data_IF_630038364654
#
_entry.id   IF_630038364654
#
_cell.length_a   1.000
_cell.length_b   1.000
_cell.length_c   1.000
_cell.angle_alpha   90.00
_cell.angle_beta   90.00
_cell.angle_gamma   90.00
#
_symmetry.space_group_name_H-M   'P 1'
#
loop_
_entity.id
_entity.type
_entity.pdbx_description
1 polymer ?
#
# COMPACT_ATOMS: atom_id res chain seq x y z
N UNK A 1 3.49 19.62 -0.22
CA UNK A 1 2.66 18.48 0.15
C UNK A 1 3.85 17.71 0.81
N UNK A 2 3.14 17.18 2.20
CA UNK A 2 3.34 16.35 3.27
C UNK A 2 2.61 15.11 3.84
N UNK A 3 3.34 13.94 2.99
CA UNK A 3 2.29 12.69 2.95
C UNK A 3 3.21 11.70 4.13
N UNK A 4 2.80 11.29 5.04
CA UNK A 4 3.09 10.07 5.43
C UNK A 4 2.50 9.08 5.48
N UNK A 5 3.17 7.66 4.28
CA UNK A 5 2.14 6.41 4.00
C UNK A 5 2.75 5.50 4.56
N UNK A 6 1.77 4.87 4.63
CA UNK A 6 1.56 3.54 5.75
C UNK A 6 1.07 2.27 5.21
N UNK A 7 2.18 1.34 4.82
CA UNK A 7 1.42 -0.01 4.35
C UNK A 7 1.13 -0.59 5.52
N UNK A 8 -0.22 -1.41 5.10
CA UNK A 8 -1.30 -2.03 6.10
C UNK A 8 -0.35 -3.40 6.42
N UNK A 9 -0.55 -3.50 7.92
CA UNK A 9 0.18 -4.74 8.63
C UNK A 9 -0.16 -5.80 7.90
N UNK A 10 0.84 -6.92 8.22
CA UNK A 10 1.08 -8.28 7.93
C UNK A 10 -0.37 -9.17 8.01
N UNK A 11 -0.76 -9.97 6.97
CA UNK A 11 -1.67 -10.72 7.10
C UNK A 11 -0.91 -12.31 6.70
N UNK A 12 -1.79 -13.31 6.73
CA UNK A 12 -1.48 -14.49 6.59
C UNK A 12 -1.14 -14.84 5.25
N UNK A 13 -1.59 -14.49 3.99
CA UNK A 13 -1.48 -14.16 2.63
C UNK A 13 0.31 -13.73 2.43
N UNK A 14 0.22 -12.50 3.33
CA UNK A 14 1.62 -11.91 3.14
C UNK A 14 2.88 -12.95 3.68
N UNK A 15 3.03 -13.54 4.77
CA UNK A 15 3.76 -14.39 5.61
C UNK A 15 3.66 -15.41 4.68
N UNK A 16 2.55 -16.17 3.20
CA UNK A 16 3.06 -17.20 2.73
C UNK A 16 3.22 -16.55 1.44
N UNK A 17 3.36 -15.48 1.41
CA UNK A 17 4.01 -14.61 -0.37
C UNK A 17 3.01 -15.10 -1.15
N UNK A 18 1.67 -15.19 -1.01
CA UNK A 18 0.91 -15.34 -2.00
C UNK A 18 -0.19 -13.80 -2.13
N UNK A 19 -0.04 -13.84 -3.49
CA UNK A 19 -0.47 -12.52 -4.43
C UNK A 19 -1.81 -11.94 -3.81
N UNK A 20 -2.16 -11.31 -2.52
CA UNK A 20 -3.28 -10.44 -2.31
C UNK A 20 -4.38 -9.78 -3.08
N UNK A 21 -3.58 -8.89 -3.70
CA UNK A 21 -5.17 -7.97 -5.07
C UNK A 21 -5.69 -7.57 -3.92
N UNK A 22 -6.45 -7.78 -4.41
CA UNK A 22 -8.32 -6.87 -3.99
C UNK A 22 -9.13 -7.96 -2.88
N UNK A 23 -8.58 -9.25 -2.96
CA UNK A 23 -9.05 -9.97 -1.82
C UNK A 23 -8.48 -9.56 -0.37
N UNK A 24 -9.95 -9.91 0.48
CA UNK A 24 -9.56 -9.23 1.75
C UNK A 24 -9.60 -9.87 3.06
N UNK A 25 -7.98 -9.95 2.98
CA UNK A 25 -7.25 -11.06 4.17
C UNK A 25 -7.13 -10.28 5.43
N UNK A 26 -7.71 -10.48 6.69
CA UNK A 26 -7.20 -9.79 7.79
C UNK A 26 -6.18 -9.49 8.07
N UNK A 27 -5.74 -8.98 9.19
CA UNK A 27 -4.32 -8.76 9.72
C UNK A 27 -4.54 -9.90 10.55
N UNK A 28 -2.75 -10.65 10.67
CA UNK A 28 -2.30 -11.12 11.68
C UNK A 28 -1.78 -10.48 12.96
N UNK A 29 -1.52 -11.14 13.74
CA UNK A 29 -1.00 -10.97 14.98
C UNK A 29 0.22 -10.42 15.18
N UNK A 30 1.03 -10.47 13.93
CA UNK A 30 1.88 -9.55 13.43
C UNK A 30 1.68 -8.37 12.94
N UNK A 31 0.97 -8.31 12.13
CA UNK A 31 0.68 -7.24 11.36
C UNK A 31 -0.31 -6.06 12.19
N UNK A 32 -0.75 -6.63 13.43
CA UNK A 32 -1.88 -5.81 14.08
C UNK A 32 -0.61 -5.05 15.03
N UNK A 33 0.47 -5.91 15.49
CA UNK A 33 1.54 -5.38 16.28
C UNK A 33 1.94 -4.01 15.27
N UNK A 34 2.55 -4.45 14.02
CA UNK A 34 3.09 -3.18 13.14
C UNK A 34 2.22 -2.18 13.08
N UNK A 35 1.47 -2.36 12.87
CA UNK A 35 -0.16 -1.13 12.58
C UNK A 35 0.15 -0.26 14.39
N UNK A 36 0.14 -0.56 15.67
CA UNK A 36 -0.02 -0.30 17.05
C UNK A 36 1.34 0.27 16.56
N UNK A 37 2.78 -0.44 16.12
CA UNK A 37 4.16 0.26 16.25
C UNK A 37 4.25 1.87 14.99
N UNK A 38 3.36 1.72 14.29
CA UNK A 38 3.97 2.74 13.32
C UNK A 38 2.81 3.96 13.70
N UNK A 39 1.52 4.09 14.35
CA UNK A 39 1.05 4.85 15.20
C UNK A 39 1.80 5.65 16.60
N UNK A 40 2.71 4.28 17.09
CA UNK A 40 3.75 5.15 17.92
C UNK A 40 4.44 5.87 17.78
N UNK A 41 5.17 5.38 16.56
CA UNK A 41 6.29 6.26 15.51
C UNK A 41 6.05 7.39 15.44
N UNK A 42 4.18 7.19 14.82
CA UNK A 42 3.59 8.81 13.97
C UNK A 42 3.04 9.70 15.15
N UNK A 43 2.77 9.48 16.27
CA UNK A 43 2.68 9.85 17.72
C UNK A 43 4.08 11.23 18.33
N UNK A 44 4.96 9.87 17.66
CA UNK A 44 6.33 10.94 18.54
C UNK A 44 6.99 11.87 17.45
N UNK A 45 6.59 11.25 15.95
CA UNK A 45 6.62 12.61 14.63
C UNK A 45 5.78 14.13 15.24
N UNK A 46 4.58 13.67 15.10
CA UNK A 46 3.17 14.83 14.88
C UNK A 46 2.97 15.33 15.70
N UNK A 47 3.21 14.96 17.30
CA UNK A 47 3.04 15.06 18.82
C UNK A 47 1.79 15.55 18.61
N UNK A 48 1.55 17.01 19.19
CA UNK A 48 -0.01 17.94 18.74
C UNK A 48 -0.47 18.12 18.19
N UNK A 49 0.78 18.00 17.03
CA UNK A 49 -0.35 18.47 15.36
C UNK A 49 -0.23 17.85 14.88
N UNK A 50 -0.96 16.31 15.05
CA UNK A 50 -1.99 15.42 14.86
C UNK A 50 -3.33 15.77 14.47
N UNK A 51 -3.82 16.58 14.90
CA UNK A 51 -4.92 17.20 14.46
C UNK A 51 -4.99 17.89 12.78
N UNK A 52 -4.03 18.45 13.21
CA UNK A 52 -3.89 19.21 11.64
C UNK A 52 -3.82 18.25 10.48
N UNK A 53 -3.66 16.93 10.25
CA UNK A 53 -3.73 15.85 9.12
C UNK A 53 -4.48 15.08 8.71
N UNK A 54 -5.24 15.27 7.50
CA UNK A 54 -5.89 14.69 6.97
C UNK A 54 -5.17 12.93 7.11
N UNK A 55 -6.18 11.88 7.42
CA UNK A 55 -6.45 10.80 7.94
C UNK A 55 -7.00 9.93 6.52
N UNK A 56 -6.39 9.41 5.78
CA UNK A 56 -7.20 8.66 4.67
C UNK A 56 -6.61 6.83 4.53
N UNK A 57 -7.67 6.13 4.33
CA UNK A 57 -7.46 4.75 3.93
C UNK A 57 -7.34 4.34 2.74
N UNK A 58 -6.85 3.15 2.27
CA UNK A 58 -7.57 2.26 1.44
C UNK A 58 -9.06 1.61 1.81
N UNK A 59 -10.17 1.37 1.13
CA UNK A 59 -11.46 0.91 1.68
C UNK A 59 -11.56 -0.54 2.35
N UNK A 60 -10.26 -1.20 1.97
CA UNK A 60 -10.23 -2.58 2.16
C UNK A 60 -9.80 -3.03 4.27
N UNK A 61 -10.33 -3.89 4.20
CA UNK A 61 -10.13 -3.73 5.95
C UNK A 61 -9.16 -3.91 6.37
N UNK A 62 -8.39 -4.86 5.83
CA UNK A 62 -7.06 -4.72 6.41
C UNK A 62 -6.24 -3.47 6.57
N UNK A 63 -6.80 -2.57 5.80
CA UNK A 63 -6.20 -1.41 5.34
C UNK A 63 -6.51 -0.22 6.54
N UNK A 64 -8.02 -0.50 6.70
CA UNK A 64 -9.24 0.21 7.72
C UNK A 64 -8.51 -0.28 9.00
N UNK A 65 -7.83 -1.79 9.70
CA UNK A 65 -8.17 -1.91 11.06
C UNK A 65 -6.48 -1.69 11.43
N UNK A 66 -5.61 -1.54 10.29
CA UNK A 66 -4.39 -0.63 10.15
C UNK A 66 -4.32 0.74 11.07
N UNK A 67 -5.58 1.59 9.75
CA UNK A 67 -5.96 2.94 10.09
C UNK A 67 -6.26 3.28 11.61
N UNK A 68 -7.15 2.22 12.35
CA UNK A 68 -7.92 2.26 13.40
C UNK A 68 -6.80 2.45 14.57
N UNK A 69 -5.71 0.66 14.58
CA UNK A 69 -4.82 0.84 15.66
C UNK A 69 -3.65 1.50 15.46
N UNK A 70 -3.55 2.27 14.33
CA UNK A 70 -2.70 3.21 14.15
C UNK A 70 -3.21 4.83 15.26
N UNK A 71 -4.56 5.40 14.82
CA UNK A 71 -5.24 6.14 15.22
C UNK A 71 -4.92 5.97 16.86
N UNK A 72 -5.63 4.97 17.11
CA UNK A 72 -5.31 4.02 18.46
C UNK A 72 -4.36 4.39 19.68
N UNK A 73 -3.13 4.36 18.85
CA UNK A 73 -1.64 4.05 19.60
C UNK A 73 -1.60 5.66 19.51
N UNK A 74 -1.80 6.39 18.71
CA UNK A 74 -1.64 8.22 18.88
C UNK A 74 -2.76 8.21 19.88
N UNK A 75 -3.70 7.84 20.39
CA UNK A 75 -4.20 8.45 21.38
C UNK A 75 -5.52 9.22 20.49
N UNK A 76 -6.03 8.48 19.21
CA UNK A 76 -7.06 9.48 18.55
C UNK A 76 -7.54 8.89 18.16
N UNK A 77 -9.42 9.16 18.34
CA UNK A 77 -10.71 8.01 17.95
C UNK A 77 -10.29 7.12 16.72
N UNK A 78 -10.39 5.72 16.64
CA UNK A 78 -9.77 5.36 15.42
C UNK A 78 -11.21 5.35 14.34
N UNK A 79 -11.91 5.85 14.71
CA UNK A 79 -13.16 6.10 13.38
C UNK A 79 -13.04 7.33 12.89
N UNK A 80 -12.16 7.75 12.90
CA UNK A 80 -12.83 9.41 12.55
C UNK A 80 -11.21 9.57 11.30
N UNK A 81 -11.64 8.86 10.39
CA UNK A 81 -10.92 8.70 8.88
C UNK A 81 -11.76 8.74 7.55
N UNK A 82 -11.48 9.05 6.47
CA UNK A 82 -12.26 8.76 5.48
C UNK A 82 -11.25 7.53 4.19
N UNK A 83 -12.19 7.05 3.85
CA UNK A 83 -11.41 6.04 2.77
C UNK A 83 -11.75 7.03 1.16
N UNK A 84 -10.52 6.36 0.58
CA UNK A 84 -10.55 6.61 -1.05
C UNK A 84 -10.30 5.39 -1.78
N UNK A 85 -11.22 4.96 -2.99
CA UNK A 85 -11.73 3.77 -3.92
C UNK A 85 -9.75 3.95 -4.82
N UNK A 86 -9.35 5.20 -4.81
CA UNK A 86 -8.42 5.02 -5.76
C UNK A 86 -6.90 4.63 -4.93
N UNK A 87 -6.99 4.21 -3.60
CA UNK A 87 -5.99 3.59 -2.93
C UNK A 87 -6.09 1.79 -2.90
N UNK A 88 -7.10 1.65 -3.77
CA UNK A 88 -6.89 -0.12 -3.00
C UNK A 88 -5.89 0.02 -4.05
N UNK A 89 -5.37 -1.73 -3.65
CA UNK A 89 -3.93 -2.45 -4.17
C UNK A 89 -4.39 -2.75 -5.60
N UNK A 90 -3.16 -2.89 -6.45
CA UNK A 90 -3.55 -3.42 -7.72
C UNK A 90 -4.30 -4.79 -7.67
N UNK A 91 -4.80 -5.01 -8.40
CA UNK A 91 -5.86 -6.52 -8.77
C UNK A 91 -5.08 -7.31 -9.57
N UNK A 92 -4.55 -8.40 -8.70
CA UNK A 92 -3.99 -9.63 -9.41
C UNK A 92 -5.12 -10.43 -10.03
N UNK A 93 -6.40 -10.27 -10.30
CA UNK A 93 -7.02 -10.93 -11.14
C UNK A 93 -7.06 -12.30 -10.50
N UNK A 94 -7.22 -13.34 -11.50
CA UNK A 94 -7.50 -15.22 -10.85
C UNK A 94 -6.02 -15.42 -10.70
N UNK A 95 -5.36 -14.65 -10.43
CA UNK A 95 -4.08 -14.72 -9.48
C UNK A 95 -3.81 -14.73 -7.98
N UNK A 96 -5.04 -14.35 -7.55
CA UNK A 96 -5.22 -13.62 -6.40
C UNK A 96 -5.19 -15.09 -5.14
N UNK A 97 -4.50 -15.53 -4.52
CA UNK A 97 -4.52 -16.32 -3.90
C UNK A 97 -3.33 -17.35 -3.80
N UNK A 98 -2.86 -17.13 -5.02
CA UNK A 98 -1.51 -18.26 -5.22
C UNK A 98 -0.39 -17.46 -5.27
N UNK A 99 0.65 -18.46 -5.17
CA UNK A 99 1.99 -18.10 -4.94
C UNK A 99 2.69 -18.04 -6.20
N UNK A 100 3.80 -17.42 -6.59
CA UNK A 100 4.70 -17.29 -7.70
C UNK A 100 5.13 -18.71 -8.37
N UNK A 101 5.11 -19.40 -7.28
CA UNK A 101 5.94 -20.74 -7.77
C UNK A 101 5.02 -21.34 -7.84
N UNK A 102 3.88 -21.26 -7.25
CA UNK A 102 2.46 -22.08 -7.81
C UNK A 102 2.15 -21.98 -9.19
N UNK A 103 1.92 -20.79 -9.50
CA UNK A 103 2.23 -19.67 -10.85
C UNK A 103 3.01 -20.52 -11.82
N UNK A 104 4.00 -20.27 -11.61
CA UNK A 104 4.98 -20.83 -12.06
C UNK A 104 5.28 -22.07 -13.01
N UNK A 105 4.45 -23.23 -12.02
CA UNK A 105 3.93 -24.48 -12.29
C UNK A 105 2.81 -24.99 -13.21
N UNK A 106 1.52 -23.44 -13.18
CA UNK A 106 0.60 -23.83 -13.80
C UNK A 106 0.75 -23.08 -15.20
N UNK A 107 1.47 -21.99 -15.20
CA UNK A 107 0.87 -21.04 -16.50
C UNK A 107 2.70 -20.22 -16.67
N UNK A 108 3.45 -21.05 -16.72
CA UNK A 108 5.04 -21.13 -17.18
C UNK A 108 5.50 -19.64 -17.98
N UNK A 109 4.48 -19.64 -19.30
CA UNK A 109 4.74 -18.65 -20.15
C UNK A 109 3.88 -17.14 -19.81
N UNK A 110 2.87 -16.90 -19.38
CA UNK A 110 2.73 -16.14 -18.55
C UNK A 110 3.68 -15.14 -17.52
N UNK A 111 4.42 -16.43 -16.47
CA UNK A 111 5.13 -15.93 -15.46
C UNK A 111 6.51 -15.35 -16.18
N UNK A 112 6.82 -15.95 -17.14
CA UNK A 112 8.05 -15.58 -18.10
C UNK A 112 7.44 -14.33 -18.75
N UNK A 113 6.47 -14.11 -19.48
CA UNK A 113 5.93 -12.59 -19.96
C UNK A 113 6.41 -11.57 -18.58
N UNK A 114 5.75 -11.53 -17.28
CA UNK A 114 5.31 -10.96 -16.53
C UNK A 114 7.18 -10.58 -15.79
N UNK A 115 7.87 -11.49 -16.17
CA UNK A 115 9.13 -11.22 -15.68
C UNK A 115 9.55 -10.08 -16.35
N UNK A 116 9.56 -10.35 -17.68
CA UNK A 116 10.28 -8.96 -18.81
C UNK A 116 9.70 -7.63 -18.71
N UNK A 117 8.24 -7.45 -18.35
CA UNK A 117 7.56 -6.32 -18.37
C UNK A 117 6.33 -6.06 -17.14
N UNK A 118 7.26 -6.11 -15.87
CA UNK A 118 6.15 -6.45 -14.88
C UNK A 118 5.18 -5.22 -14.14
N UNK A 119 5.75 -4.17 -14.67
CA UNK A 119 4.83 -2.70 -14.56
C UNK A 119 3.34 -2.89 -15.72
N UNK A 120 3.87 -3.58 -16.76
CA UNK A 120 2.66 -3.41 -17.84
C UNK A 120 2.04 -4.67 -17.81
N UNK A 121 2.62 -5.79 -16.93
CA UNK A 121 1.54 -7.25 -17.33
C UNK A 121 0.44 -6.91 -16.03
N UNK A 122 -0.50 -7.16 -16.91
CA UNK A 122 -1.61 -7.56 -16.78
C UNK A 122 -2.19 -9.13 -16.28
N UNK A 123 -2.53 -9.48 -15.47
CA UNK A 123 -2.43 -10.80 -14.88
C UNK A 123 -4.07 -11.38 -15.57
N UNK A 124 -4.43 -12.61 -15.91
CA UNK A 124 -5.92 -12.82 -16.57
C UNK A 124 -6.92 -12.62 -14.98
N UNK A 125 -8.11 -12.31 -15.76
CA UNK A 125 -9.18 -12.26 -14.94
C UNK A 125 -10.03 -10.77 -15.34
N UNK A 126 -10.97 -10.22 -15.05
CA UNK A 126 -11.97 -9.47 -15.63
C UNK A 126 -11.25 -8.21 -15.12
N UNK A 127 -11.28 -7.56 -13.27
CA UNK A 127 -10.62 -6.47 -13.02
C UNK A 127 -9.43 -6.50 -12.50
N UNK A 128 -8.71 -7.32 -13.40
CA UNK A 128 -7.05 -7.26 -13.56
C UNK A 128 -6.13 -6.13 -13.55
N UNK A 129 -5.57 -5.74 -12.93
CA UNK A 129 -4.71 -4.47 -13.28
C UNK A 129 -3.29 -4.68 -13.96
N UNK A 130 -2.43 -3.94 -14.96
CA UNK A 130 -1.04 -3.72 -14.41
C UNK A 130 -0.43 -2.90 -13.44
N UNK A 131 1.00 -2.38 -12.72
CA UNK A 131 0.99 -0.98 -12.09
C UNK A 131 0.75 0.33 -12.76
N UNK A 132 0.73 0.18 -13.99
CA UNK A 132 0.33 1.01 -15.12
C UNK A 132 -0.72 1.51 -14.55
N UNK A 133 -1.72 0.74 -15.00
CA UNK A 133 -3.36 1.14 -14.57
C UNK A 133 -3.32 1.68 -13.38
N UNK A 134 -2.51 1.25 -12.21
CA UNK A 134 -2.85 1.54 -10.57
C UNK A 134 -2.05 2.71 -10.59
N UNK A 135 -1.03 3.27 -11.67
CA UNK A 135 -0.30 4.30 -11.09
C UNK A 135 -1.65 5.64 -11.62
N UNK A 136 -2.33 5.00 -12.52
CA UNK A 136 -3.51 6.53 -13.01
C UNK A 136 -3.85 6.97 -12.03
N UNK A 137 -4.95 5.66 -11.35
CA UNK A 137 -5.59 6.12 -10.15
C UNK A 137 -4.93 6.97 -8.88
N UNK A 138 -3.82 6.18 -8.79
CA UNK A 138 -2.98 6.72 -7.62
C UNK A 138 -2.51 8.03 -7.87
N UNK A 139 -1.92 8.40 -9.46
CA UNK A 139 -1.83 9.80 -9.79
C UNK A 139 -3.14 10.57 -9.28
N UNK A 140 -3.80 10.22 -9.99
CA UNK A 140 -5.45 10.98 -9.55
C UNK A 140 -5.53 11.33 -7.77
N UNK A 141 -5.41 10.49 -7.07
CA UNK A 141 -5.15 10.59 -5.72
C UNK A 141 -4.32 11.62 -5.32
N UNK A 142 -3.24 11.72 -5.75
CA UNK A 142 -1.94 12.16 -5.44
C UNK A 142 -2.21 14.06 -5.85
N UNK A 143 -2.85 14.49 -6.84
CA UNK A 143 -3.17 15.13 -7.30
C UNK A 143 -4.27 16.27 -6.60
N UNK A 144 -5.17 15.34 -5.96
CA UNK A 144 -6.38 15.69 -5.13
C UNK A 144 -5.73 16.08 -3.69
N UNK A 145 -4.74 15.57 -3.07
CA UNK A 145 -3.75 15.84 -1.79
C UNK A 145 -3.44 17.54 -1.50
N UNK A 146 -4.00 18.40 -0.78
CA UNK A 146 -4.17 19.66 -0.28
C UNK A 146 -3.80 20.18 0.72
N UNK A 147 -3.93 18.65 1.96
CA UNK A 147 -3.37 19.07 3.09
C UNK A 147 -2.69 18.18 3.69
N UNK A 148 -1.37 18.17 4.66
CA UNK A 148 -0.76 17.40 5.08
C UNK A 148 -1.47 16.44 5.62
N UNK A 149 -1.36 14.58 5.36
CA UNK A 149 -1.74 13.76 4.84
C UNK A 149 -1.18 12.46 5.65
N UNK A 150 -1.95 11.40 6.49
CA UNK A 150 -1.13 10.14 7.02
C UNK A 150 -2.26 9.18 6.12
N UNK A 151 -1.89 8.56 5.50
CA UNK A 151 -2.14 7.38 4.37
C UNK A 151 -2.16 6.54 4.80
N UNK A 152 -2.81 5.19 4.94
CA UNK A 152 -2.44 3.62 4.80
C UNK A 152 -3.03 2.88 3.79
N UNK A 153 -2.13 2.47 3.06
CA UNK A 153 -2.55 1.49 1.73
C UNK A 153 -1.99 -0.10 1.68
N UNK A 154 -1.50 -0.08 0.81
CA UNK A 154 -0.55 -1.34 -0.10
C UNK A 154 0.61 -0.82 -0.41
N UNK A 155 1.49 -1.87 -0.88
CA UNK A 155 2.27 -2.04 -1.82
C UNK A 155 2.62 -1.64 -2.76
N UNK A 156 1.48 -2.28 -3.24
CA UNK A 156 1.95 -1.38 -5.00
C UNK A 156 1.29 -0.29 -5.09
N UNK A 157 0.45 0.37 -3.85
CA UNK A 157 -0.12 1.95 -4.33
C UNK A 157 1.87 2.81 -4.33
N UNK A 158 2.50 2.12 -2.94
CA UNK A 158 4.10 3.25 -2.66
C UNK A 158 4.78 2.57 -3.94
N UNK A 159 4.65 1.22 -4.51
CA UNK A 159 5.37 1.08 -5.39
C UNK A 159 5.18 2.43 -6.51
N UNK A 160 3.70 2.88 -7.21
CA UNK A 160 3.37 3.28 -8.05
C UNK A 160 3.52 4.91 -7.59
N UNK A 161 3.33 5.21 -6.57
CA UNK A 161 4.07 6.45 -6.16
C UNK A 161 5.82 6.51 -5.89
N UNK A 162 6.54 5.80 -5.91
CA UNK A 162 8.02 5.95 -6.29
C UNK A 162 8.40 6.21 -8.00
N UNK A 163 7.20 5.72 -8.63
CA UNK A 163 7.53 6.12 -10.19
C UNK A 163 6.95 7.17 -10.93
N UNK A 164 5.48 7.46 -10.03
CA UNK A 164 4.87 9.05 -10.34
C UNK A 164 5.69 9.90 -9.73
N UNK A 165 6.55 9.86 -8.53
CA UNK A 165 7.69 10.85 -7.65
C UNK A 165 8.60 11.05 -8.12
N UNK A 166 9.31 10.45 -9.45
CA UNK A 166 10.44 10.29 -9.68
C UNK A 166 11.68 9.48 -9.02
N UNK A 167 11.15 9.19 -8.17
CA UNK A 167 12.05 8.80 -7.41
C UNK A 167 12.79 7.09 -7.80
N UNK A 168 12.12 6.17 -8.70
CA UNK A 168 12.36 4.95 -9.30
C UNK A 168 11.65 5.26 -10.71
N UNK A 169 12.83 4.27 -11.53
CA UNK A 169 11.99 3.89 -12.58
C UNK A 169 10.89 2.66 -12.68
N UNK A 170 10.30 2.47 -13.95
CA UNK A 170 9.25 1.51 -13.78
C UNK A 170 9.36 0.30 -13.10
N UNK A 171 10.56 -0.03 -13.76
CA UNK A 171 11.31 -2.03 -13.32
C UNK A 171 11.74 -1.84 -11.45
N UNK A 172 12.70 -0.79 -10.88
CA UNK A 172 13.21 -0.43 -9.95
C UNK A 172 11.61 -0.33 -9.12
N UNK A 173 10.86 0.30 -9.15
CA UNK A 173 9.38 0.81 -8.54
C UNK A 173 8.82 -0.59 -8.50
N UNK A 174 8.31 -1.74 -9.79
CA UNK A 174 8.05 -2.83 -9.42
C UNK A 174 8.60 -4.03 -8.29
N UNK A 175 9.92 -3.70 -8.71
CA UNK A 175 11.27 -4.86 -7.77
C UNK A 175 10.87 -4.06 -6.36
N UNK A 176 10.72 -2.88 -5.88
CA UNK A 176 10.87 -2.62 -4.83
C UNK A 176 10.36 -3.14 -3.22
N UNK A 177 11.16 -3.23 -2.61
CA UNK A 177 10.41 -4.04 -1.00
C UNK A 177 10.18 -2.88 -0.45
N UNK A 178 8.61 -3.13 0.15
CA UNK A 178 7.68 -1.97 0.61
C UNK A 178 7.46 -2.76 2.14
N UNK A 179 7.96 -2.15 3.45
CA UNK A 179 8.51 -2.69 4.91
C UNK A 179 6.61 -2.43 5.25
N UNK A 180 6.36 -3.35 6.48
CA UNK A 180 5.32 -2.95 7.05
C UNK A 180 5.50 -2.28 8.45
N UNK A 181 6.32 -2.27 8.66
CA UNK A 181 6.51 -1.42 9.74
C UNK A 181 7.33 -0.36 10.18
N UNK A 182 7.60 0.74 8.99
CA UNK A 182 8.01 1.54 8.62
C UNK A 182 7.02 2.77 8.11
N UNK A 183 7.51 3.97 8.08
CA UNK A 183 6.66 4.81 7.50
C UNK A 183 7.37 5.58 6.61
N UNK A 184 6.93 5.73 5.43
CA UNK A 184 7.09 6.61 4.35
C UNK A 184 6.81 7.85 4.65
N UNK A 185 7.93 8.91 4.50
CA UNK A 185 8.06 10.05 4.42
C UNK A 185 7.80 10.91 2.74
N UNK A 186 7.23 11.51 2.40
CA UNK A 186 7.07 12.45 0.99
C UNK A 186 7.04 13.74 1.08
N UNK A 187 7.98 14.88 0.94
CA UNK A 187 7.77 16.21 1.37
C UNK A 187 8.57 16.95 0.52
N UNK A 188 8.70 18.01 0.26
CA UNK A 188 9.36 19.34 -0.62
C UNK A 188 9.70 18.24 -2.27
N UNK A 189 9.18 17.35 -2.29
CA UNK A 189 9.68 16.28 -3.68
C UNK A 189 10.43 15.26 -3.06
N UNK A 190 10.97 14.94 -2.14
CA UNK A 190 11.53 13.53 -1.12
C UNK A 190 11.16 12.91 -1.00
N UNK A 191 11.35 11.56 -0.90
CA UNK A 191 10.36 10.53 -0.66
C UNK A 191 11.78 9.27 0.21
N UNK A 192 11.75 9.23 1.37
CA UNK A 192 12.22 9.09 2.27
C UNK A 192 11.80 7.36 3.79
N UNK A 193 12.12 6.68 3.55
CA UNK A 193 11.97 5.80 5.19
C UNK A 193 11.95 6.36 6.50
N UNK A 194 11.40 6.29 7.17
CA UNK A 194 12.17 6.79 8.43
C UNK A 194 11.60 5.00 9.58
#
# INVERSE_FOLDING_TARGET
MLIYMVRHGQTDWNAGSRLQGQKDIPLNKTGRRQATGNGVALSKILGNGAADFDFVSSPLGRTRETMERLRQAMGLDPSTYRTDERLKEVSFGDWEGYTLPELKQLVPGRIAERRIAKWDFIPPGTDAESYEILSWRVGAWLKSVTRPTVCVSHGGVIRALFKLLGEMNADEAAAAAIPQDRLLKIAGGSIGWL
#
